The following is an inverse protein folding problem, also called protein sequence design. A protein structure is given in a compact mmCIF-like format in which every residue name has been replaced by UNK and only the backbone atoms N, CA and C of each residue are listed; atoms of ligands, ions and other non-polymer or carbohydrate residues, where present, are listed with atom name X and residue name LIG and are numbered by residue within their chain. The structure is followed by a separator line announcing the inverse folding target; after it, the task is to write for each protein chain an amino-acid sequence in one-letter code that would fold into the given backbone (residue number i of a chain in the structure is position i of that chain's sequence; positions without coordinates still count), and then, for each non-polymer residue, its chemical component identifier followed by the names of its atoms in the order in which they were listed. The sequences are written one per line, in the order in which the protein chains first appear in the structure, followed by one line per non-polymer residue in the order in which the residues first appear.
data_IF_056211887519
#
_entry.id   IF_056211887519
#
_cell.length_a   1.000
_cell.length_b   1.000
_cell.length_c   1.000
_cell.angle_alpha   90.00
_cell.angle_beta   90.00
_cell.angle_gamma   90.00
#
_symmetry.space_group_name_H-M   'P 1'
#
loop_
_entity.id
_entity.type
_entity.pdbx_description
1 polymer ?
#
# COMPACT_ATOMS: atom_id res chain seq x y z
N UNK A 1 -28.68 -15.62 0.15
CA UNK A 1 -28.94 -14.18 0.39
C UNK A 1 -27.91 -13.32 -1.15
N UNK A 2 -28.48 -12.61 -1.62
CA UNK A 2 -28.03 -12.02 -2.93
C UNK A 2 -27.58 -10.74 -2.84
N UNK A 3 -26.95 -11.11 -2.50
CA UNK A 3 -25.04 -10.20 -2.21
C UNK A 3 -25.29 -9.03 -2.88
N UNK A 4 -25.97 -8.77 -4.71
CA UNK A 4 -26.17 -8.14 -5.16
C UNK A 4 -26.85 -7.47 -5.30
N UNK A 5 -28.06 -6.97 -4.78
CA UNK A 5 -29.33 -6.51 -3.74
C UNK A 5 -28.90 -5.71 -3.06
N UNK A 6 -28.10 -5.29 -1.99
CA UNK A 6 -27.48 -4.79 -0.94
C UNK A 6 -26.37 -4.14 -1.06
N UNK A 7 -26.50 -4.01 -2.24
CA UNK A 7 -24.75 -2.79 -2.37
C UNK A 7 -24.65 -1.74 -1.54
N UNK A 8 -25.93 -0.83 -1.21
CA UNK A 8 -26.33 0.07 -0.62
C UNK A 8 -25.64 -0.14 1.00
N UNK A 9 -26.39 -1.18 1.43
CA UNK A 9 -26.10 -1.46 2.76
C UNK A 9 -24.49 -1.74 3.04
N UNK A 10 -23.65 -2.71 1.81
CA UNK A 10 -22.50 -2.66 2.14
C UNK A 10 -21.40 -1.61 1.83
N UNK A 11 -22.08 -0.85 1.37
CA UNK A 11 -20.84 0.45 1.16
C UNK A 11 -21.67 1.11 2.16
N UNK A 12 -22.50 1.92 2.85
CA UNK A 12 -22.69 2.08 4.24
C UNK A 12 -21.69 1.25 5.35
N UNK A 13 -22.43 0.21 4.95
CA UNK A 13 -21.04 -1.04 6.05
C UNK A 13 -19.82 -0.68 6.19
N UNK A 14 -19.38 -0.35 5.11
CA UNK A 14 -17.93 0.47 4.68
C UNK A 14 -17.47 1.87 5.58
N UNK A 15 -18.69 2.73 4.67
CA UNK A 15 -18.17 3.96 5.56
C UNK A 15 -18.21 4.26 6.79
N UNK A 16 -19.63 3.26 7.56
CA UNK A 16 -19.24 3.49 8.70
C UNK A 16 -17.99 2.45 9.79
N UNK A 17 -17.68 2.09 9.17
CA UNK A 17 -16.43 1.00 9.68
C UNK A 17 -15.09 2.47 9.65
N UNK A 18 -15.50 2.83 7.79
CA UNK A 18 -14.34 3.84 7.90
C UNK A 18 -14.07 5.48 8.93
N UNK A 19 -15.48 5.66 9.24
CA UNK A 19 -15.84 6.64 9.97
C UNK A 19 -15.00 6.22 11.85
N UNK A 20 -15.20 5.15 11.91
CA UNK A 20 -14.67 3.97 13.28
C UNK A 20 -13.28 4.71 13.32
N UNK A 21 -12.92 4.11 12.17
CA UNK A 21 -11.08 4.11 12.31
C UNK A 21 -10.34 5.40 11.84
N UNK A 22 -11.07 6.38 11.17
CA UNK A 22 -10.75 8.10 11.51
C UNK A 22 -11.22 8.64 12.89
N UNK A 23 -12.04 8.21 13.48
CA UNK A 23 -12.60 8.92 14.45
C UNK A 23 -11.73 9.52 15.52
N UNK A 24 -11.57 10.27 15.95
CA UNK A 24 -10.20 11.24 16.81
C UNK A 24 -8.79 11.63 16.24
N UNK A 25 -9.07 10.73 14.79
CA UNK A 25 -7.49 11.36 14.24
C UNK A 25 -7.37 12.88 13.80
N UNK A 26 -6.73 13.67 14.47
CA UNK A 26 -6.51 14.94 13.98
C UNK A 26 -5.63 15.01 11.85
N UNK A 27 -6.75 15.36 11.56
CA UNK A 27 -6.69 15.05 9.99
C UNK A 27 -5.75 16.21 9.04
N UNK A 28 -5.16 17.66 9.97
CA UNK A 28 -4.53 18.45 9.43
C UNK A 28 -3.21 18.41 9.54
N UNK A 29 -2.99 17.38 11.06
CA UNK A 29 -1.97 16.53 11.54
C UNK A 29 -0.98 15.38 10.08
N UNK A 30 -1.96 14.79 9.56
CA UNK A 30 -1.14 13.91 8.58
C UNK A 30 -1.25 14.15 7.11
N UNK A 31 -2.44 15.36 6.82
CA UNK A 31 -2.97 15.99 5.28
C UNK A 31 -1.91 16.83 4.48
N UNK A 32 -1.52 17.72 5.71
CA UNK A 32 -0.85 18.94 6.01
C UNK A 32 0.68 18.69 4.42
N UNK A 33 0.83 17.28 4.24
CA UNK A 33 2.16 16.57 3.60
C UNK A 33 2.11 16.56 2.42
N UNK A 34 0.44 16.52 2.34
CA UNK A 34 0.45 15.51 0.66
C UNK A 34 -0.04 16.20 -0.35
N UNK A 35 0.33 16.09 -1.81
CA UNK A 35 1.02 16.54 -2.79
C UNK A 35 -0.43 16.89 -3.21
N UNK A 36 -0.20 18.42 -3.33
CA UNK A 36 -1.21 19.24 -3.89
C UNK A 36 -0.85 20.59 -5.00
N UNK A 37 0.40 20.57 -5.42
CA UNK A 37 0.68 21.08 -6.91
C UNK A 37 0.65 20.71 -8.15
N UNK A 38 -0.29 20.79 -8.82
CA UNK A 38 -0.64 20.41 -10.41
C UNK A 38 0.40 21.34 -11.23
N UNK A 39 1.06 22.05 -10.71
CA UNK A 39 2.10 23.46 -11.84
C UNK A 39 2.63 22.43 -12.53
N UNK A 40 3.27 21.11 -11.62
CA UNK A 40 4.50 20.45 -11.91
C UNK A 40 4.15 19.49 -12.80
N UNK A 41 4.45 19.91 -14.54
CA UNK A 41 3.77 18.76 -15.43
C UNK A 41 5.11 17.26 -14.53
N UNK A 42 4.11 15.95 -15.28
CA UNK A 42 4.37 14.54 -14.83
C UNK A 42 6.29 14.30 -15.18
N UNK A 43 6.35 14.63 -16.65
CA UNK A 43 7.69 14.38 -17.03
C UNK A 43 8.72 14.58 -15.83
N UNK A 44 8.75 16.10 -15.46
CA UNK A 44 9.26 16.98 -14.49
C UNK A 44 9.55 16.45 -13.00
N UNK A 45 8.59 15.63 -13.09
CA UNK A 45 8.13 15.02 -11.32
C UNK A 45 9.60 13.86 -11.52
N UNK A 46 10.12 13.91 -10.16
CA UNK A 46 11.20 12.99 -9.43
C UNK A 46 10.62 12.74 -8.13
N UNK A 47 11.26 11.20 -8.25
CA UNK A 47 10.00 10.64 -6.70
C UNK A 47 11.49 9.96 -5.76
N UNK A 48 11.51 10.13 -4.65
CA UNK A 48 11.98 9.38 -3.35
C UNK A 48 10.87 8.42 -2.62
N UNK A 49 11.78 7.30 -2.45
CA UNK A 49 11.10 6.43 -1.21
C UNK A 49 11.77 6.87 0.22
N UNK A 50 11.13 7.11 0.91
CA UNK A 50 11.32 6.92 2.70
C UNK A 50 10.53 6.03 3.31
N UNK A 51 11.40 4.84 4.03
CA UNK A 51 10.35 4.33 5.06
C UNK A 51 9.54 5.01 6.19
N UNK A 52 8.95 5.09 6.44
CA UNK A 52 7.53 5.77 7.02
C UNK A 52 7.23 4.72 8.79
N UNK A 53 7.50 5.27 9.79
CA UNK A 53 6.89 4.54 11.29
C UNK A 53 5.37 4.37 11.08
N UNK A 54 5.20 3.23 11.82
CA UNK A 54 4.03 2.76 11.79
C UNK A 54 3.00 4.18 12.59
N UNK A 55 3.29 4.33 13.16
CA UNK A 55 2.45 5.76 14.02
C UNK A 55 2.04 7.33 13.05
N UNK A 56 2.86 7.05 12.26
CA UNK A 56 2.46 8.09 10.83
C UNK A 56 2.14 7.36 9.84
N UNK A 57 2.26 6.05 9.14
CA UNK A 57 1.79 5.18 8.11
C UNK A 57 0.49 4.98 8.37
N UNK A 58 -0.03 4.38 9.38
CA UNK A 58 -1.37 4.18 9.74
C UNK A 58 -2.55 5.37 9.66
N UNK A 59 -2.97 6.18 10.47
CA UNK A 59 -3.59 7.25 10.47
C UNK A 59 -2.89 7.75 8.72
N UNK A 60 -2.21 8.34 8.59
CA UNK A 60 -2.64 8.88 7.08
C UNK A 60 -2.85 8.23 6.46
N UNK A 61 -2.72 6.26 6.14
CA UNK A 61 -3.21 5.77 5.37
C UNK A 61 -4.87 5.05 5.56
N UNK A 62 -5.40 5.64 6.87
CA UNK A 62 -6.63 5.68 7.07
C UNK A 62 -7.63 6.51 6.58
N UNK A 63 -6.75 7.74 6.73
CA UNK A 63 -7.15 9.06 5.97
C UNK A 63 -7.58 8.80 4.36
N UNK A 64 -6.77 8.53 3.73
CA UNK A 64 -6.98 8.79 2.51
C UNK A 64 -7.65 7.26 1.49
N UNK A 65 -7.08 6.08 2.18
CA UNK A 65 -8.05 4.40 1.61
C UNK A 65 -9.58 4.93 1.97
N UNK A 66 -10.18 4.44 0.88
CA UNK A 66 -11.36 4.57 0.62
C UNK A 66 -12.02 3.25 1.61
N UNK A 67 -10.95 2.01 1.74
CA UNK A 67 -11.51 0.69 2.38
C UNK A 67 -10.94 1.54 3.79
N UNK A 68 -11.51 0.55 5.10
CA UNK A 68 -11.06 0.69 6.58
C UNK A 68 -10.01 -0.31 6.21
N UNK A 69 -8.34 -0.39 6.40
CA UNK A 69 -7.33 -1.24 6.78
C UNK A 69 -7.56 -1.75 8.07
N UNK A 70 -7.43 -2.99 7.81
CA UNK A 70 -6.82 -3.89 9.27
C UNK A 70 -5.54 -3.96 9.49
N UNK A 71 -5.04 -4.63 10.59
CA UNK A 71 -3.63 -5.12 11.36
C UNK A 71 -3.41 -5.88 10.26
N UNK A 72 -1.78 -6.11 10.20
CA UNK A 72 -1.42 -7.44 9.51
C UNK A 72 -0.24 -8.22 10.37
N UNK A 73 -0.16 -9.14 10.48
CA UNK A 73 1.09 -9.68 11.70
C UNK A 73 2.26 -10.38 10.31
N UNK A 74 3.51 -10.48 11.03
CA UNK A 74 4.20 -11.35 9.93
C UNK A 74 5.41 -9.52 9.94
N UNK A 75 6.06 -10.09 8.84
CA UNK A 75 6.91 -9.10 8.03
C UNK A 75 6.44 -7.81 7.51
N UNK A 76 6.93 -6.56 7.57
CA UNK A 76 6.58 -4.90 6.73
C UNK A 76 7.38 -4.21 6.65
N UNK A 77 6.94 -3.28 5.41
CA UNK A 77 7.98 -2.08 5.24
C UNK A 77 6.68 -1.36 4.79
N UNK A 78 6.80 -0.15 5.19
CA UNK A 78 5.81 1.25 5.29
C UNK A 78 6.00 2.09 4.59
N UNK A 79 6.18 2.28 3.39
CA UNK A 79 7.20 3.38 2.96
C UNK A 79 6.15 4.73 2.32
N UNK A 80 6.61 6.16 2.22
CA UNK A 80 6.02 6.91 1.59
C UNK A 80 6.53 7.28 0.37
N UNK A 81 6.19 7.90 -0.67
CA UNK A 81 7.10 8.11 -1.86
C UNK A 81 6.77 10.00 -2.25
N UNK A 82 7.43 10.52 -2.14
CA UNK A 82 7.92 11.94 -2.00
C UNK A 82 7.92 12.25 -3.42
N UNK A 83 7.62 13.22 -3.81
CA UNK A 83 7.52 14.19 -5.52
C UNK A 83 9.03 15.51 -5.00
N UNK A 84 10.20 14.86 -5.17
CA UNK A 84 11.26 15.88 -4.29
C UNK A 84 11.18 17.30 -4.60
N UNK A 85 10.60 17.86 -5.88
CA UNK A 85 10.47 19.51 -6.19
C UNK A 85 9.47 20.05 -5.10
N UNK A 86 8.33 19.25 -4.68
CA UNK A 86 7.47 20.02 -3.69
C UNK A 86 7.95 19.59 -2.73
N UNK A 87 8.39 18.10 -2.30
CA UNK A 87 9.46 17.46 -0.87
C UNK A 87 7.37 17.44 -0.51
N UNK A 88 6.41 16.53 -1.20
CA UNK A 88 5.27 16.47 -0.73
C UNK A 88 5.17 15.39 -1.21
N UNK A 89 3.87 13.87 -0.57
CA UNK A 89 4.02 12.68 -0.58
C UNK A 89 2.49 12.86 -1.53
N UNK A 90 3.36 12.03 -2.76
CA UNK A 90 2.16 11.63 -3.62
C UNK A 90 1.54 9.55 -3.41
N UNK A 91 2.09 9.10 -2.33
CA UNK A 91 1.47 7.80 -2.12
C UNK A 91 1.97 7.43 -0.93
N UNK A 92 1.23 5.99 -0.41
CA UNK A 92 1.43 5.21 0.56
C UNK A 92 1.79 3.91 -0.15
N UNK A 93 3.00 2.89 0.27
CA UNK A 93 3.12 1.76 0.50
C UNK A 93 3.10 0.92 1.37
N UNK A 94 2.73 -0.30 1.86
CA UNK A 94 3.09 -1.14 2.36
C UNK A 94 2.66 -2.71 1.97
N UNK A 95 4.46 -3.01 1.91
CA UNK A 95 4.53 -4.25 2.00
C UNK A 95 4.25 -5.61 3.02
N UNK A 96 3.78 -5.75 3.29
CA UNK A 96 3.71 -7.03 4.14
C UNK A 96 3.91 -8.76 3.53
N UNK A 97 3.90 -9.44 4.78
CA UNK A 97 4.18 -10.95 4.71
C UNK A 97 3.28 -10.99 3.22
N UNK A 98 3.34 -12.54 2.76
CA UNK A 98 2.56 -13.41 1.88
C UNK A 98 1.33 -14.07 2.69
N UNK A 99 -0.06 -13.74 2.41
CA UNK A 99 -1.07 -14.91 2.58
C UNK A 99 -0.52 -16.58 2.17
N UNK A 100 -0.49 -17.35 3.52
CA UNK A 100 -0.21 -18.63 3.32
C UNK A 100 -1.03 -19.05 2.19
N UNK A 101 -2.72 -19.22 2.67
CA UNK A 101 -3.65 -20.23 2.07
C UNK A 101 -4.58 -19.29 1.36
N UNK A 102 -4.35 -18.76 -0.30
CA UNK A 102 -4.99 -18.36 -1.20
C UNK A 102 -4.75 -19.65 -1.93
N UNK A 103 -6.07 -20.50 -2.27
CA UNK A 103 -6.17 -21.76 -3.30
C UNK A 103 -6.06 -21.32 -4.79
N UNK A 104 -6.32 -20.20 -5.01
CA UNK A 104 -5.94 -19.86 -6.54
C UNK A 104 -4.63 -19.98 -7.15
N UNK A 105 -4.24 -19.06 -6.22
CA UNK A 105 -2.40 -19.06 -6.44
C UNK A 105 -1.67 -20.12 -6.50
N UNK A 106 -2.10 -21.36 -5.41
CA UNK A 106 -1.57 -22.30 -5.08
C UNK A 106 -2.23 -23.71 -6.23
N UNK A 107 -3.12 -23.46 -6.46
CA UNK A 107 -3.91 -24.57 -7.94
C UNK A 107 -2.91 -23.62 -9.11
N UNK A 108 -2.69 -22.60 -9.11
CA UNK A 108 -2.38 -22.19 -10.44
C UNK A 108 -0.26 -23.01 -10.46
N UNK A 109 0.35 -22.64 -8.90
CA UNK A 109 1.26 -23.47 -9.06
C UNK A 109 1.21 -24.34 -9.62
N UNK A 110 0.32 -25.64 -9.00
CA UNK A 110 0.43 -26.63 -9.33
C UNK A 110 0.69 -28.07 -8.15
N UNK A 111 1.36 -27.46 -6.87
CA UNK A 111 2.02 -27.85 -6.30
C UNK A 111 1.86 -26.99 -4.54
N UNK A 112 1.49 -28.31 -3.46
CA UNK A 112 1.04 -27.57 -2.53
C UNK A 112 2.44 -26.48 -1.74
N UNK A 113 2.22 -25.19 -1.91
CA UNK A 113 3.50 -24.34 -1.53
C UNK A 113 3.38 -24.44 -0.34
N UNK A 114 4.82 -24.50 0.19
CA UNK A 114 5.66 -24.22 1.48
C UNK A 114 5.57 -23.42 1.98
N UNK A 115 5.24 -22.84 3.46
CA UNK A 115 4.69 -21.75 3.90
C UNK A 115 6.45 -21.23 4.06
N UNK A 116 7.64 -21.50 4.52
CA UNK A 116 8.84 -21.12 4.02
C UNK A 116 9.31 -20.55 2.75
N UNK A 117 8.64 -21.63 1.51
CA UNK A 117 9.10 -21.08 0.44
C UNK A 117 8.39 -19.65 0.28
N UNK A 118 6.93 -19.43 0.50
CA UNK A 118 6.23 -18.14 0.54
C UNK A 118 6.85 -17.23 0.89
N UNK A 119 7.03 -17.32 2.34
CA UNK A 119 7.90 -16.22 3.28
C UNK A 119 9.35 -15.87 2.63
N UNK A 120 10.10 -16.73 1.56
CA UNK A 120 11.60 -16.42 1.47
C UNK A 120 11.02 -15.71 -0.22
N UNK A 121 10.28 -16.31 -1.13
CA UNK A 121 10.35 -16.04 -2.26
C UNK A 121 9.20 -14.94 -2.53
N UNK A 122 8.08 -14.51 -1.65
CA UNK A 122 6.87 -13.86 -2.49
C UNK A 122 6.87 -12.51 -1.02
N UNK A 123 5.82 -11.74 -1.32
CA UNK A 123 5.75 -10.23 -0.97
C UNK A 123 4.29 -9.87 -1.19
N UNK A 124 3.71 -9.37 -0.24
CA UNK A 124 2.30 -8.85 -0.45
C UNK A 124 2.16 -7.20 -0.85
N UNK A 125 2.02 -6.98 -1.61
CA UNK A 125 1.60 -5.63 -1.76
C UNK A 125 0.28 -4.98 -0.86
N UNK A 126 0.29 -5.03 0.26
CA UNK A 126 -0.82 -4.78 1.41
C UNK A 126 -1.66 -3.62 1.48
N UNK A 127 -1.00 -2.50 1.08
CA UNK A 127 -1.68 -1.14 0.79
C UNK A 127 -0.20 -0.54 -0.72
N UNK A 128 -1.42 -0.03 -1.22
CA UNK A 128 -0.24 0.41 -2.53
C UNK A 128 -2.04 1.91 -2.80
N UNK A 129 -1.46 2.48 -2.11
CA UNK A 129 -2.45 4.10 -2.27
C UNK A 129 -2.01 5.56 -2.82
N UNK A 130 -2.33 5.70 -4.02
CA UNK A 130 -1.90 7.55 -4.69
C UNK A 130 -2.74 7.96 -3.92
N UNK A 131 -2.31 9.64 -3.23
CA UNK A 131 -3.03 10.76 -3.08
C UNK A 131 -3.45 11.15 -4.06
N UNK A 132 -5.17 12.02 -3.72
CA UNK A 132 -5.98 12.16 -4.95
C UNK A 132 -5.59 13.62 -4.64
N UNK A 133 -5.84 14.94 -5.71
CA UNK A 133 -6.34 13.98 -6.96
C UNK A 133 -5.01 13.40 -7.67
N UNK A 134 -4.17 13.69 -7.13
CA UNK A 134 -2.58 12.75 -7.85
C UNK A 134 -2.79 11.59 -8.33
N UNK A 135 -3.65 10.61 -7.89
CA UNK A 135 -4.02 9.50 -8.73
C UNK A 135 -4.84 9.24 -9.46
N UNK A 136 -5.81 9.85 -9.97
CA UNK A 136 -6.30 10.03 -11.27
C UNK A 136 -5.66 11.32 -11.96
N UNK A 137 -5.17 12.31 -11.88
CA UNK A 137 -4.77 13.14 -12.78
C UNK A 137 -3.39 12.76 -13.55
N UNK A 138 -2.51 12.19 -12.68
CA UNK A 138 -0.98 11.91 -12.91
C UNK A 138 -1.17 9.88 -13.09
N UNK A 139 -1.82 9.66 -13.22
CA UNK A 139 -2.36 7.48 -13.38
C UNK A 139 -0.89 7.27 -11.89
N UNK A 140 -1.30 8.15 -10.46
CA UNK A 140 -0.37 7.30 -9.69
C UNK A 140 -0.77 6.51 -8.57
N UNK A 141 -1.77 6.02 -9.40
CA UNK A 141 -1.70 4.50 -8.62
C UNK A 141 -1.39 3.30 -9.69
N UNK A 142 -1.07 3.48 -10.93
CA UNK A 142 -0.41 2.56 -11.53
C UNK A 142 1.77 3.08 -11.96
N UNK A 143 2.09 4.35 -11.14
CA UNK A 143 3.07 4.43 -10.70
C UNK A 143 3.47 3.71 -9.48
N UNK A 144 2.50 3.90 -9.05
CA UNK A 144 2.44 3.06 -7.15
C UNK A 144 3.30 1.41 -7.02
N UNK A 145 2.12 1.09 -8.06
CA UNK A 145 2.15 -0.59 -8.63
C UNK A 145 3.58 -0.48 -9.22
N UNK A 146 4.11 0.03 -10.16
CA UNK A 146 5.43 -0.19 -10.85
C UNK A 146 6.59 0.10 -10.01
N UNK A 147 6.41 1.28 -8.92
CA UNK A 147 7.56 1.43 -7.64
C UNK A 147 7.55 0.49 -6.72
N UNK A 148 6.19 -0.12 -6.25
CA UNK A 148 6.61 -1.35 -5.42
C UNK A 148 7.16 -2.95 -6.11
N UNK A 149 7.23 -2.91 -7.70
CA UNK A 149 7.87 -4.08 -8.34
C UNK A 149 9.48 -3.09 -8.47
N UNK A 150 9.77 -2.28 -7.80
CA UNK A 150 11.16 -1.71 -7.87
C UNK A 150 11.91 -2.67 -7.45
N UNK A 151 13.34 -2.75 -8.15
CA UNK A 151 14.90 -3.07 -7.29
C UNK A 151 14.88 -2.08 -5.69
N UNK A 152 15.04 -0.85 -5.61
CA UNK A 152 14.65 -0.25 -4.64
C UNK A 152 13.54 -0.67 -3.55
N UNK A 153 12.88 -0.63 -3.75
CA UNK A 153 11.90 -1.75 -2.50
C UNK A 153 12.74 -3.02 -2.42
N UNK A 154 12.72 -3.65 -2.91
CA UNK A 154 13.21 -5.39 -2.68
C UNK A 154 14.69 -5.10 -2.30
N UNK A 155 15.80 -4.11 -2.41
CA UNK A 155 16.72 -3.74 -1.58
C UNK A 155 16.59 -3.24 -0.26
N UNK A 156 15.35 -2.49 -0.16
CA UNK A 156 15.07 -2.66 1.06
C UNK A 156 14.34 -3.09 2.04
N UNK A 157 13.55 -4.37 1.44
CA UNK A 157 13.44 -5.55 2.40
C UNK A 157 14.60 -6.23 2.72
N UNK A 158 15.82 -6.60 1.32
CA UNK A 158 16.72 -7.08 2.05
C UNK A 158 17.58 -6.89 3.34
N UNK A 159 17.28 -5.21 2.94
CA UNK A 159 18.35 -4.52 4.22
C UNK A 159 17.55 -4.51 5.45
N UNK A 160 16.28 -4.52 5.72
CA UNK A 160 15.65 -4.96 7.02
C UNK A 160 15.36 -6.60 7.04
N UNK A 161 15.58 -6.96 6.66
CA UNK A 161 15.37 -8.83 6.83
C UNK A 161 16.19 -9.72 6.46
N UNK A 162 17.30 -8.96 5.66
CA UNK A 162 18.52 -9.86 5.74
C UNK A 162 18.34 -10.93 3.83
N UNK A 163 19.70 -11.08 3.40
CA UNK A 163 19.58 -11.53 2.23
C UNK A 163 18.69 -13.09 2.08
N UNK A 164 18.32 -13.50 2.45
CA UNK A 164 17.52 -15.15 2.81
C UNK A 164 16.58 -14.65 2.08
N UNK A 165 16.06 -13.52 2.23
CA UNK A 165 14.90 -12.77 1.54
C UNK A 165 15.07 -12.48 0.03
N UNK A 166 14.28 -13.20 -1.15
CA UNK A 166 14.53 -13.70 -2.16
C UNK A 166 13.92 -12.90 -2.92
N UNK A 167 12.80 -12.22 -2.69
CA UNK A 167 11.83 -11.96 -3.01
C UNK A 167 11.13 -11.66 -4.75
N UNK A 168 10.84 -13.07 -5.34
CA UNK A 168 10.62 -13.70 -6.37
C UNK A 168 9.51 -12.79 -7.05
N UNK A 169 8.46 -12.89 -6.03
CA UNK A 169 6.74 -12.49 -6.79
C UNK A 169 6.33 -11.68 -5.81
N UNK A 170 5.61 -10.54 -6.14
CA UNK A 170 4.35 -9.93 -5.06
C UNK A 170 3.46 -10.57 -6.04
N UNK A 171 2.36 -10.45 -4.80
CA UNK A 171 0.88 -10.39 -4.84
C UNK A 171 0.15 -9.17 -4.34
N UNK A 172 -1.02 -9.04 -4.95
CA UNK A 172 -1.50 -8.20 -4.19
C UNK A 172 -3.22 -8.42 -4.64
#
# INVERSE_FOLDING_TARGET
VNFYQELDTIQDYFLERKKEKIDGIDHSKYTGDMFNDFSIEPKDMNFELEVIEGKVFTPTTQIITSLPLESQIGRQIMMGIKETNSNKYVGFIRMASPVLAIKPRNDYFGEKVVATQVNRSMINGAIIVPVQPFGYNCLGGKLLALIACSHEVRNMLKEKYGEKIETCFMET
#
